data_IF_426112692558
#
_entry.id   IF_426112692558
#
_cell.length_a   1.000
_cell.length_b   1.000
_cell.length_c   1.000
_cell.angle_alpha   90.00
_cell.angle_beta   90.00
_cell.angle_gamma   90.00
#
_symmetry.space_group_name_H-M   'P 1'
#
loop_
_entity.id
_entity.type
_entity.pdbx_description
1 polymer ?
#
# COMPACT_ATOMS: atom_id res chain seq x y z
N UNK A 1 -1.13 26.93 17.81
CA UNK A 1 -0.58 25.64 16.95
C UNK A 1 -2.01 25.26 16.38
N UNK A 2 -2.34 25.08 15.23
CA UNK A 2 -2.92 23.93 14.30
C UNK A 2 -2.61 22.75 14.56
N UNK A 3 -3.15 21.96 14.83
CA UNK A 3 -2.91 20.21 15.16
C UNK A 3 -2.69 20.23 13.81
N UNK A 4 -1.27 19.41 13.14
CA UNK A 4 -1.49 18.99 11.84
C UNK A 4 -1.93 17.68 11.39
N UNK A 5 -2.64 17.63 9.78
CA UNK A 5 -3.13 16.71 9.70
C UNK A 5 -2.79 15.48 9.70
N UNK A 6 -3.27 14.13 9.63
CA UNK A 6 -2.59 13.13 10.00
C UNK A 6 -3.45 12.13 8.82
N UNK A 7 -2.36 11.33 7.51
CA UNK A 7 -3.06 10.26 6.97
C UNK A 7 -1.57 9.25 6.99
N UNK A 8 -2.68 8.16 6.73
CA UNK A 8 -1.18 6.75 7.05
C UNK A 8 0.35 6.80 5.27
N UNK A 9 -0.54 7.73 4.17
CA UNK A 9 0.25 8.07 3.38
C UNK A 9 0.33 9.70 3.21
N UNK A 10 -0.52 10.76 3.08
CA UNK A 10 -0.11 11.79 3.35
C UNK A 10 -0.55 12.66 4.36
N UNK A 11 -0.06 13.58 4.96
CA UNK A 11 -0.74 14.29 5.86
C UNK A 11 -1.70 14.99 5.17
N UNK A 12 -1.15 16.09 3.97
CA UNK A 12 -2.06 17.22 3.80
C UNK A 12 -2.20 17.25 1.91
N UNK A 13 -2.93 17.07 0.98
CA UNK A 13 -2.96 16.95 -0.55
C UNK A 13 -3.66 18.18 -0.91
N UNK A 14 -2.89 18.89 -1.85
CA UNK A 14 -3.40 20.47 -2.63
C UNK A 14 -3.34 20.21 -4.21
N UNK A 15 -4.33 20.87 -4.77
CA UNK A 15 -4.36 21.04 -6.13
C UNK A 15 -4.54 20.00 -7.09
N UNK A 16 -3.32 19.72 -8.12
CA UNK A 16 -3.44 18.51 -8.90
C UNK A 16 -2.71 17.38 -8.25
N UNK A 17 -2.20 17.52 -7.17
CA UNK A 17 -1.57 16.56 -6.40
C UNK A 17 -2.26 14.85 -6.55
N UNK A 18 -1.40 13.32 -6.35
CA UNK A 18 -2.40 12.45 -6.65
C UNK A 18 -1.59 11.78 -6.05
N UNK A 19 -2.34 10.57 -4.76
CA UNK A 19 -2.35 9.75 -4.20
C UNK A 19 -2.91 8.06 -4.99
N UNK A 20 -2.36 7.38 -5.39
CA UNK A 20 -2.80 6.14 -6.51
C UNK A 20 -1.98 4.97 -6.26
N UNK A 21 -2.39 3.83 -6.09
CA UNK A 21 -2.08 2.69 -6.23
C UNK A 21 -1.38 2.46 -4.80
N UNK A 22 -1.86 2.83 -3.40
CA UNK A 22 -1.08 2.85 -1.96
C UNK A 22 -2.21 2.53 -1.55
N UNK A 23 -1.47 1.89 -0.35
CA UNK A 23 -2.57 1.20 0.76
C UNK A 23 -1.24 1.09 2.11
N UNK A 24 -2.12 1.25 3.03
CA UNK A 24 -1.89 1.32 4.47
C UNK A 24 -2.69 0.03 5.04
N UNK A 25 -1.34 -0.94 6.14
CA UNK A 25 -2.73 -1.90 6.85
C UNK A 25 -2.10 -1.62 8.35
N UNK A 26 -1.37 -0.44 8.44
CA UNK A 26 -0.85 -0.62 9.83
C UNK A 26 -2.24 0.36 10.86
N UNK A 27 -1.73 0.29 12.37
CA UNK A 27 -2.96 0.91 13.53
C UNK A 27 -2.39 2.68 13.63
N UNK A 28 -3.29 3.63 13.17
CA UNK A 28 -3.29 5.16 13.20
C UNK A 28 -3.80 5.14 14.38
N UNK A 29 -3.16 5.66 15.95
CA UNK A 29 -3.94 6.42 16.82
C UNK A 29 -3.61 7.71 17.14
N UNK A 30 -4.77 8.64 16.74
CA UNK A 30 -4.39 10.04 16.91
C UNK A 30 -3.97 10.57 17.97
N UNK A 31 -2.88 10.88 18.80
CA UNK A 31 -2.71 11.45 19.59
C UNK A 31 -2.76 12.90 20.21
N UNK A 32 -2.64 14.02 20.44
CA UNK A 32 -2.89 15.00 20.93
C UNK A 32 -4.45 15.54 21.19
N UNK A 33 -3.89 17.40 21.79
CA UNK A 33 -5.18 18.40 22.01
C UNK A 33 -5.50 19.25 21.56
N UNK A 34 -5.08 18.72 19.70
CA UNK A 34 -5.73 19.80 18.52
C UNK A 34 -6.38 19.27 17.65
N UNK A 35 -7.16 20.06 17.10
CA UNK A 35 -7.79 20.08 15.83
C UNK A 35 -6.63 18.97 15.09
N UNK A 36 -7.68 18.65 14.65
CA UNK A 36 -7.06 17.09 13.56
C UNK A 36 -7.63 16.62 12.53
N UNK A 37 -7.36 16.16 11.44
CA UNK A 37 -8.00 15.91 10.24
C UNK A 37 -7.04 14.22 10.35
N UNK A 38 -7.67 13.45 10.70
CA UNK A 38 -7.27 11.87 10.30
C UNK A 38 -8.04 10.94 8.87
N UNK A 39 -7.09 10.82 8.56
CA UNK A 39 -7.84 10.27 7.55
C UNK A 39 -6.57 8.24 7.06
N UNK A 40 -6.84 7.12 6.55
CA UNK A 40 -6.66 5.94 6.54
C UNK A 40 -5.29 6.19 5.76
N UNK A 41 -5.52 7.02 4.53
CA UNK A 41 -4.70 7.28 3.16
C UNK A 41 -4.16 8.97 3.43
N UNK A 42 -5.67 10.23 3.78
CA UNK A 42 -4.58 11.18 3.29
C UNK A 42 -5.70 11.62 4.85
N UNK A 43 -4.81 13.16 5.16
CA UNK A 43 -5.25 13.45 6.50
C UNK A 43 -6.43 14.59 6.29
N UNK A 44 -5.73 15.26 4.90
CA UNK A 44 -7.16 16.31 4.70
C UNK A 44 -6.49 16.85 3.00
N UNK A 45 -7.65 17.16 2.14
CA UNK A 45 -7.30 17.27 1.03
C UNK A 45 -7.98 18.71 0.48
N UNK A 46 -7.57 19.88 -0.33
CA UNK A 46 -7.74 20.61 -0.97
C UNK A 46 -7.65 20.66 -2.21
N UNK A 47 -8.22 19.46 -3.13
CA UNK A 47 -7.85 19.47 -4.65
C UNK A 47 -7.06 18.16 -4.78
N UNK A 48 -7.30 17.92 -6.11
CA UNK A 48 -6.33 16.60 -6.77
C UNK A 48 -7.16 15.52 -6.82
N UNK A 49 -6.85 14.48 -6.55
CA UNK A 49 -7.09 12.98 -6.79
C UNK A 49 -6.54 11.48 -5.56
N UNK A 50 -7.28 10.68 -5.34
CA UNK A 50 -6.64 9.99 -5.03
C UNK A 50 -7.93 8.61 -5.11
N UNK A 51 -6.80 7.89 -5.80
CA UNK A 51 -7.62 6.75 -6.07
C UNK A 51 -6.96 4.86 -6.26
N UNK A 52 -7.73 4.25 -6.59
CA UNK A 52 -7.12 2.97 -6.59
C UNK A 52 -6.25 2.61 -4.99
N UNK A 53 -6.43 3.19 -4.32
CA UNK A 53 -5.94 2.83 -2.60
C UNK A 53 -7.01 2.26 -1.90
N UNK A 54 -6.37 1.39 -0.77
CA UNK A 54 -6.80 1.00 0.40
C UNK A 54 -6.37 1.08 1.65
N UNK A 55 -7.51 1.62 2.82
CA UNK A 55 -6.82 1.26 4.12
C UNK A 55 -7.47 -0.20 4.79
N UNK A 56 -6.57 -0.97 5.19
CA UNK A 56 -6.62 -2.54 5.61
C UNK A 56 -6.22 -2.34 7.55
N UNK A 57 -6.02 -1.23 7.45
CA UNK A 57 -5.61 -0.78 9.70
C UNK A 57 -6.98 -0.26 10.06
N UNK A 58 -6.50 -0.29 11.07
CA UNK A 58 -7.47 0.23 12.34
C UNK A 58 -7.41 1.92 12.64
N UNK A 59 -8.23 2.77 12.60
CA UNK A 59 -8.36 4.18 13.86
C UNK A 59 -8.64 3.88 15.20
N UNK A 60 -7.39 4.45 15.46
CA UNK A 60 -7.84 3.91 16.95
C UNK A 60 -8.14 5.08 17.75
N UNK A 61 -9.49 5.33 18.12
CA UNK A 61 -9.63 6.66 18.46
C UNK A 61 -9.87 6.72 20.56
N UNK A 62 -8.73 5.16 21.07
CA UNK A 62 -9.19 5.69 22.34
C UNK A 62 -8.59 6.53 23.03
N UNK A 63 -7.41 7.24 22.69
CA UNK A 63 -6.48 8.14 23.31
C UNK A 63 -7.39 9.56 22.97
N UNK A 64 -7.89 9.10 22.24
CA UNK A 64 -8.85 10.80 21.34
C UNK A 64 -10.02 10.93 22.70
N UNK A 65 -9.83 12.25 23.15
CA UNK A 65 -10.51 13.18 24.09
C UNK A 65 -11.85 13.08 23.28
N UNK A 66 -12.88 13.19 22.76
CA UNK A 66 -14.36 13.62 22.47
C UNK A 66 -15.05 15.01 22.87
N UNK A 67 -13.85 16.01 23.40
CA UNK A 67 -14.35 17.04 24.08
C UNK A 67 -14.21 18.00 22.71
N UNK A 68 -13.96 17.66 21.79
CA UNK A 68 -12.97 18.47 20.56
C UNK A 68 -13.60 18.59 19.21
N UNK A 69 -14.83 19.61 19.12
CA UNK A 69 -16.02 19.25 17.53
C UNK A 69 -14.98 19.20 16.55
N UNK A 70 -14.27 19.58 16.03
CA UNK A 70 -13.53 19.76 14.91
C UNK A 70 -12.09 18.44 14.53
N UNK A 71 -12.40 17.46 15.25
CA UNK A 71 -11.46 15.95 14.38
C UNK A 71 -12.33 16.21 13.88
N UNK A 72 -12.01 15.44 12.20
CA UNK A 72 -12.75 14.40 11.47
C UNK A 72 -11.90 13.03 11.13
N UNK A 73 -12.04 11.94 11.38
CA UNK A 73 -11.62 10.71 11.23
C UNK A 73 -12.36 10.07 9.31
N UNK A 74 -11.78 9.57 8.94
CA UNK A 74 -12.12 9.50 7.47
C UNK A 74 -11.28 7.84 7.30
N UNK A 75 -11.74 6.89 7.14
CA UNK A 75 -11.19 6.01 6.22
C UNK A 75 -10.17 5.91 5.08
N UNK A 76 -10.40 6.61 4.40
CA UNK A 76 -9.29 7.17 3.45
C UNK A 76 -8.90 8.82 3.53
N UNK A 77 -9.65 9.08 3.92
CA UNK A 77 -9.40 10.89 4.34
C UNK A 77 -10.51 11.42 5.44
N UNK A 78 -9.70 12.01 5.90
CA UNK A 78 -10.22 13.15 7.32
C UNK A 78 -10.80 14.46 7.33
N UNK A 79 -10.19 15.24 6.09
CA UNK A 79 -11.33 16.12 5.67
C UNK A 79 -11.00 16.66 4.01
N UNK A 80 -12.15 16.71 3.36
CA UNK A 80 -12.21 17.22 2.20
C UNK A 80 -12.80 18.49 2.15
N UNK A 81 -12.10 19.50 1.67
CA UNK A 81 -12.47 21.21 1.36
C UNK A 81 -12.66 21.70 0.23
N UNK A 82 -12.30 20.62 -0.68
CA UNK A 82 -12.72 21.21 -2.23
C UNK A 82 -13.93 20.40 -2.74
N UNK A 83 -14.22 21.23 -3.56
CA UNK A 83 -15.22 20.82 -4.47
C UNK A 83 -14.98 19.77 -5.95
N UNK A 84 -13.57 19.64 -5.97
CA UNK A 84 -13.23 19.42 -6.98
C UNK A 84 -12.41 18.41 -7.15
N UNK A 85 -12.24 17.39 -5.85
CA UNK A 85 -11.45 16.07 -5.51
C UNK A 85 -12.11 15.18 -6.09
N UNK A 86 -11.05 14.40 -6.82
CA UNK A 86 -11.44 12.99 -7.62
C UNK A 86 -11.71 12.45 -6.49
N UNK A 87 -12.31 11.29 -6.08
CA UNK A 87 -11.91 10.04 -5.57
C UNK A 87 -12.71 8.87 -6.27
N UNK A 88 -11.50 8.12 -6.65
CA UNK A 88 -12.07 6.61 -7.17
C UNK A 88 -11.51 5.41 -6.84
N UNK A 89 -12.36 4.36 -6.74
CA UNK A 89 -12.17 3.20 -6.64
C UNK A 89 -11.30 2.73 -4.87
N UNK A 90 -11.93 3.55 -4.02
CA UNK A 90 -10.81 2.95 -3.06
C UNK A 90 -11.95 2.73 -2.04
N UNK A 91 -11.13 1.97 -1.07
CA UNK A 91 -11.50 1.05 -0.05
C UNK A 91 -11.03 1.00 1.05
N UNK A 92 -12.03 0.95 2.28
CA UNK A 92 -11.08 0.91 3.30
C UNK A 92 -11.68 -0.09 4.66
N UNK A 93 -11.17 -0.44 5.58
CA UNK A 93 -12.12 -1.42 6.74
C UNK A 93 -13.04 -0.75 7.41
N UNK A 94 -13.82 -1.76 6.86
CA UNK A 94 -15.35 -1.31 8.23
C UNK A 94 -15.07 -1.15 9.63
N UNK A 95 -15.29 0.31 9.81
CA UNK A 95 -14.88 0.70 11.63
C UNK A 95 -16.34 1.41 11.91
N UNK A 96 -16.98 1.11 13.22
CA UNK A 96 -17.88 1.80 13.59
C UNK A 96 -17.28 3.29 13.93
N UNK A 97 -18.64 3.66 13.49
CA UNK A 97 -18.78 5.32 13.13
C UNK A 97 -17.52 5.88 12.40
N UNK A 98 -16.78 5.12 11.44
CA UNK A 98 -15.92 5.71 10.49
C UNK A 98 -16.44 5.66 9.09
N UNK A 99 -16.93 7.16 8.53
CA UNK A 99 -17.35 6.98 7.03
C UNK A 99 -15.82 7.07 5.95
N UNK A 100 -15.82 6.74 5.06
CA UNK A 100 -14.60 7.02 3.96
C UNK A 100 -14.31 8.51 3.95
N UNK A 101 -14.57 9.63 4.13
CA UNK A 101 -14.44 11.29 4.73
C UNK A 101 -14.82 11.46 5.84
N UNK A 102 -14.15 12.27 6.89
CA UNK A 102 -14.95 12.72 8.05
C UNK A 102 -15.70 14.12 7.67
N UNK A 103 -15.48 14.58 6.16
CA UNK A 103 -16.57 15.42 6.19
C UNK A 103 -17.56 14.85 5.40
N UNK A 104 -18.36 13.48 5.53
CA UNK A 104 -19.41 12.90 4.76
C UNK A 104 -19.12 13.38 3.26
N UNK A 105 -18.59 13.25 2.35
CA UNK A 105 -18.04 12.56 1.13
C UNK A 105 -18.11 11.14 0.44
N UNK A 106 -18.59 10.60 -0.32
CA UNK A 106 -18.05 9.73 -1.24
C UNK A 106 -16.30 9.48 -1.31
N UNK A 107 -15.47 9.13 -0.45
CA UNK A 107 -14.32 8.93 -1.24
C UNK A 107 -13.83 7.68 -0.79
N UNK A 108 -14.79 6.38 -0.51
CA UNK A 108 -14.38 5.02 -0.83
C UNK A 108 -15.23 4.40 0.13
N UNK A 109 -15.47 3.10 -0.24
CA UNK A 109 -16.44 2.08 0.32
C UNK A 109 -15.86 1.19 1.37
N UNK A 110 -16.32 1.01 2.22
CA UNK A 110 -15.94 0.07 3.96
C UNK A 110 -16.48 -1.27 3.08
N UNK A 111 -15.69 -1.77 3.68
CA UNK A 111 -14.78 -3.81 3.90
C UNK A 111 -14.81 -4.34 4.76
N UNK A 112 -15.37 -5.31 5.47
CA UNK A 112 -15.05 -6.42 6.10
C UNK A 112 -13.21 -6.70 5.90
N UNK A 113 -12.74 -6.83 6.70
CA UNK A 113 -10.99 -6.95 6.66
C UNK A 113 -10.65 -8.20 6.16
N UNK A 114 -12.19 -9.41 6.80
CA UNK A 114 -11.51 -10.88 6.46
C UNK A 114 -11.59 -10.87 4.99
N UNK A 115 -12.96 -10.14 4.13
CA UNK A 115 -13.00 -9.83 2.56
C UNK A 115 -11.82 -9.43 1.89
N UNK A 116 -11.23 -8.38 2.56
CA UNK A 116 -9.81 -7.76 2.38
C UNK A 116 -9.13 -8.43 2.03
N UNK A 117 -8.89 -9.47 2.31
CA UNK A 117 -8.02 -10.56 1.96
C UNK A 117 -7.76 -11.90 1.22
N UNK A 118 -9.11 -11.65 0.54
CA UNK A 118 -9.64 -12.76 -0.54
C UNK A 118 -9.51 -12.37 -2.35
N UNK A 119 -9.59 -13.51 -3.27
CA UNK A 119 -9.24 -13.36 -4.21
C UNK A 119 -10.40 -12.26 -4.48
N UNK A 120 -11.41 -12.36 -4.22
CA UNK A 120 -12.56 -11.11 -5.07
C UNK A 120 -12.57 -9.82 -4.75
N UNK A 121 -11.83 -9.48 -3.48
CA UNK A 121 -11.07 -8.51 -3.25
C UNK A 121 -10.52 -7.89 -4.28
N UNK A 122 -9.82 -8.53 -4.20
CA UNK A 122 -8.52 -8.44 -5.54
C UNK A 122 -8.63 -8.42 -6.88
N UNK A 123 -9.63 -9.02 -7.26
CA UNK A 123 -10.08 -8.20 -8.09
C UNK A 123 -11.24 -7.05 -8.78
N UNK A 124 -11.78 -7.01 -7.21
CA UNK A 124 -12.66 -5.55 -7.29
C UNK A 124 -11.82 -4.69 -7.49
N UNK A 125 -11.00 -3.99 -6.91
CA UNK A 125 -9.75 -4.09 -6.49
C UNK A 125 -9.23 -3.17 -7.67
N UNK A 126 -9.01 -4.01 -8.81
CA UNK A 126 -8.05 -4.25 -10.16
C UNK A 126 -8.79 -4.25 -10.89
N UNK A 127 -10.00 -4.15 -11.27
CA UNK A 127 -11.24 -4.16 -12.19
C UNK A 127 -10.82 -3.05 -12.69
N UNK A 128 -10.39 -2.06 -12.65
CA UNK A 128 -10.03 -0.13 -12.95
C UNK A 128 -9.01 -0.69 -13.46
N UNK A 129 -7.68 -1.39 -13.28
CA UNK A 129 -6.51 -1.14 -13.78
C UNK A 129 -5.84 -1.21 -12.75
N UNK A 130 -6.18 -1.27 -11.11
CA UNK A 130 -4.85 -0.87 -9.87
C UNK A 130 -3.81 -1.88 -10.17
N UNK A 131 -2.62 -0.92 -10.00
CA UNK A 131 -1.59 -2.11 -9.61
C UNK A 131 -1.24 -2.69 -8.59
N UNK A 132 -1.69 -3.85 -7.89
CA UNK A 132 -1.67 -4.84 -7.50
C UNK A 132 -1.14 -6.26 -7.68
N UNK A 133 -0.78 -6.81 -6.87
CA UNK A 133 -0.59 -8.47 -7.09
C UNK A 133 -1.41 -9.16 -5.32
N UNK A 134 -2.05 -10.20 -5.59
CA UNK A 134 -2.75 -11.20 -4.89
C UNK A 134 -1.49 -11.92 -4.15
N UNK A 135 -1.98 -12.05 -3.20
CA UNK A 135 -1.53 -12.76 -1.88
C UNK A 135 -2.17 -13.99 -1.42
N UNK A 136 -2.78 -14.92 -1.26
CA UNK A 136 -3.66 -15.75 -0.80
C UNK A 136 -3.72 -15.68 0.65
N UNK A 137 -4.57 -14.96 1.40
CA UNK A 137 -5.20 -14.93 2.87
C UNK A 137 -4.67 -13.51 3.35
N UNK A 138 -4.04 -13.01 2.53
CA UNK A 138 -3.50 -11.53 2.79
C UNK A 138 -4.14 -10.39 1.68
N UNK A 139 -4.61 -9.17 2.28
CA UNK A 139 -4.75 -8.12 2.00
C UNK A 139 -3.64 -7.53 0.51
N UNK A 140 -3.95 -7.27 -0.57
CA UNK A 140 -3.31 -7.25 -2.16
C UNK A 140 -2.07 -6.18 -1.73
N UNK A 141 -0.93 -6.65 -2.21
CA UNK A 141 0.36 -5.63 -2.27
C UNK A 141 0.80 -5.27 -3.47
N UNK A 142 1.39 -4.41 -3.40
CA UNK A 142 1.83 -3.88 -4.85
C UNK A 142 3.36 -4.43 -5.20
N UNK A 143 3.32 -4.80 -6.31
CA UNK A 143 4.49 -5.83 -7.47
C UNK A 143 5.35 -4.99 -6.61
N UNK A 144 6.08 -5.84 -6.48
CA UNK A 144 7.97 -6.17 -6.07
C UNK A 144 8.45 -5.29 -7.36
N UNK A 145 9.27 -4.93 -7.48
CA UNK A 145 10.15 -4.68 -9.05
C UNK A 145 11.48 -5.75 -9.06
N UNK A 146 11.16 -6.65 -10.10
CA UNK A 146 12.11 -7.66 -10.22
C UNK A 146 13.39 -7.11 -11.14
N UNK A 147 14.77 -7.44 -10.80
CA UNK A 147 15.84 -6.82 -11.79
C UNK A 147 16.56 -8.36 -12.33
N UNK A 148 16.60 -8.23 -13.79
CA UNK A 148 17.47 -9.17 -14.55
C UNK A 148 18.67 -8.94 -13.78
N UNK A 149 19.06 -10.12 -13.17
CA UNK A 149 20.93 -10.55 -12.75
C UNK A 149 21.79 -11.01 -13.74
N UNK A 150 22.39 -11.11 -14.31
CA UNK A 150 23.30 -11.75 -14.99
C UNK A 150 24.72 -12.34 -14.38
N UNK A 151 25.08 -13.48 -14.63
CA UNK A 151 26.12 -14.38 -13.60
C UNK A 151 26.96 -14.78 -14.99
N UNK A 152 28.54 -13.97 -14.56
CA UNK A 152 29.45 -14.57 -15.24
C UNK A 152 30.25 -15.61 -15.07
N UNK A 153 30.52 -16.64 -15.62
CA UNK A 153 31.55 -17.25 -15.20
C UNK A 153 32.38 -17.68 -15.72
N UNK A 154 33.63 -17.81 -14.60
CA UNK A 154 35.11 -17.57 -15.22
C UNK A 154 36.23 -18.84 -14.70
N UNK A 155 36.84 -19.31 -15.82
CA UNK A 155 36.51 -19.56 -16.61
C UNK A 155 35.75 -19.87 -17.73
N UNK A 156 35.70 -19.55 -19.07
CA UNK A 156 34.55 -19.76 -19.72
C UNK A 156 34.21 -21.08 -20.41
N UNK A 157 35.45 -21.57 -20.19
CA UNK A 157 35.27 -23.12 -21.04
C UNK A 157 35.28 -23.68 -19.70
N UNK A 158 34.69 -23.72 -18.63
CA UNK A 158 33.77 -24.84 -17.58
C UNK A 158 32.84 -25.78 -18.62
N UNK A 159 32.63 -27.02 -18.30
CA UNK A 159 31.69 -27.75 -18.56
C UNK A 159 30.66 -27.87 -17.46
N UNK A 160 29.46 -28.04 -18.16
CA UNK A 160 28.34 -28.52 -17.62
C UNK A 160 27.84 -27.92 -16.15
N UNK A 161 28.21 -26.51 -16.46
CA UNK A 161 27.98 -25.42 -15.47
C UNK A 161 26.50 -25.07 -15.19
N UNK A 162 26.20 -25.52 -13.77
CA UNK A 162 24.72 -25.13 -13.16
C UNK A 162 25.11 -24.11 -11.70
N UNK A 163 24.40 -23.25 -12.40
CA UNK A 163 23.83 -22.01 -11.28
C UNK A 163 22.37 -22.20 -10.76
N UNK A 164 22.52 -22.04 -9.78
CA UNK A 164 21.16 -22.15 -8.43
C UNK A 164 20.98 -20.48 -7.72
N UNK A 165 20.02 -20.17 -7.71
CA UNK A 165 19.93 -19.15 -6.79
C UNK A 165 18.43 -19.52 -6.04
N UNK A 166 18.92 -19.25 -4.25
CA UNK A 166 17.92 -20.26 -3.57
C UNK A 166 17.47 -21.31 -3.97
N UNK A 167 18.64 -22.45 -4.31
CA UNK A 167 18.18 -24.08 -4.48
C UNK A 167 17.30 -23.56 -5.69
N UNK A 168 16.98 -22.98 -6.88
CA UNK A 168 16.36 -22.71 -8.14
C UNK A 168 17.44 -23.11 -9.36
N UNK A 169 17.77 -24.02 -9.94
CA UNK A 169 18.48 -23.85 -11.20
C UNK A 169 17.94 -22.75 -12.30
N UNK A 170 19.00 -21.90 -12.53
CA UNK A 170 18.70 -20.54 -13.68
C UNK A 170 18.94 -21.33 -15.07
N UNK A 171 18.26 -20.62 -16.20
CA UNK A 171 18.54 -20.43 -17.50
C UNK A 171 19.14 -19.70 -18.14
N UNK A 172 20.20 -19.74 -19.16
CA UNK A 172 21.33 -18.97 -19.45
C UNK A 172 22.01 -17.43 -19.08
N UNK A 173 22.19 -18.21 -17.40
CA UNK A 173 22.75 -17.32 -16.58
C UNK A 173 22.45 -16.07 -16.13
N UNK A 174 20.93 -16.19 -16.40
CA UNK A 174 19.88 -14.89 -15.81
C UNK A 174 19.45 -15.19 -14.96
N UNK A 175 19.13 -14.61 -13.80
CA UNK A 175 17.79 -14.94 -12.92
C UNK A 175 17.18 -13.36 -12.76
N UNK A 176 15.92 -13.58 -12.64
CA UNK A 176 14.95 -12.19 -12.44
C UNK A 176 14.68 -12.22 -10.81
N UNK A 177 15.43 -11.59 -10.34
CA UNK A 177 14.96 -10.78 -8.79
C UNK A 177 14.49 -9.49 -8.10
N UNK A 178 14.20 -9.65 -7.10
CA UNK A 178 13.65 -8.36 -6.12
C UNK A 178 15.26 -7.91 -5.50
N UNK A 179 15.11 -6.54 -4.81
CA UNK A 179 15.80 -6.29 -3.71
C UNK A 179 15.95 -7.35 -2.75
N UNK A 180 16.92 -8.08 -2.67
CA UNK A 180 17.13 -8.87 -1.45
C UNK A 180 18.37 -9.36 -1.03
N UNK A 181 18.78 -10.48 -0.63
CA UNK A 181 19.70 -11.32 -0.17
C UNK A 181 19.87 -12.73 -0.71
N UNK A 182 20.08 -13.45 -1.74
CA UNK A 182 20.22 -14.67 -2.28
C UNK A 182 21.27 -15.81 -2.13
N UNK A 183 21.16 -16.64 -1.95
CA UNK A 183 22.34 -17.54 -2.10
C UNK A 183 22.28 -18.39 -3.08
N UNK A 184 23.94 -17.88 -3.74
CA UNK A 184 23.78 -18.45 -5.30
C UNK A 184 25.07 -19.76 -4.99
N UNK A 185 24.45 -20.73 -5.55
CA UNK A 185 25.22 -22.20 -5.78
C UNK A 185 25.97 -21.88 -7.22
N UNK A 186 26.77 -22.47 -7.91
CA UNK A 186 27.82 -22.73 -9.04
C UNK A 186 28.02 -24.12 -8.71
N UNK A 187 28.33 -24.93 -9.78
CA UNK A 187 28.64 -26.22 -10.10
C UNK A 187 28.98 -26.31 -11.59
N UNK A 188 30.31 -27.29 -11.95
CA UNK A 188 30.61 -27.58 -12.36
C UNK A 188 31.40 -28.32 -13.11
N UNK A 189 31.65 -29.17 -14.06
CA UNK A 189 32.61 -30.43 -14.08
C UNK A 189 33.96 -29.68 -14.25
N UNK A 190 34.80 -30.80 -13.50
CA UNK A 190 35.99 -31.08 -13.38
C UNK A 190 36.32 -29.71 -12.48
N UNK A 191 35.66 -29.13 -11.53
CA UNK A 191 36.13 -28.17 -10.32
C UNK A 191 37.06 -29.18 -9.07
N UNK A 192 38.46 -29.23 -9.32
CA UNK A 192 39.00 -29.94 -7.98
C UNK A 192 39.09 -28.82 -6.71
#
# INVERSE_FOLDING_TARGET
YAAPDAGGIVGRLYGDSKVINSYVTGKLTPVGNGTTDVGGIVGSVAGGSVSDCYFAGEIDLSQYSAKKPYTRFGGIVGKDSSSTTDFKNNYFTETENVEACGSNKEAGKAKAYDYMTTKEFYDELTAGGAKYQYVEGKTPVLPTKEYAVDFEVTPADLKNVVIKVDGKEITNNTAMLTAGTYTVEVTADDCE
#
